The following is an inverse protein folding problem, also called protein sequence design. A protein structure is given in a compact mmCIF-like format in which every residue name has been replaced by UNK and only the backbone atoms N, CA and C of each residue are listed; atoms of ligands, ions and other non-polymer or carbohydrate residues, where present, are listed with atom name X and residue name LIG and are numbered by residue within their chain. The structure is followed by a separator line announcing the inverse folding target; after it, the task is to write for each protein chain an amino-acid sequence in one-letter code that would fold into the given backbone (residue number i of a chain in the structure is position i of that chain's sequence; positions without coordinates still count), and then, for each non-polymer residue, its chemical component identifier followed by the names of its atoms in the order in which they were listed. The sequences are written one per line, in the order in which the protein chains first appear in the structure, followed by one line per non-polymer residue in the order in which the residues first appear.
data_IF_431895339908
#
_entry.id   IF_431895339908
#
_cell.length_a   1.000
_cell.length_b   1.000
_cell.length_c   1.000
_cell.angle_alpha   90.00
_cell.angle_beta   90.00
_cell.angle_gamma   90.00
#
_symmetry.space_group_name_H-M   'P 1'
#
loop_
_entity.id
_entity.type
_entity.pdbx_description
1 polymer ?
#
# COMPACT_ATOMS: atom_id res chain seq x y z
N UNK A 1 -65.16 -22.48 -35.28
CA UNK A 1 -64.72 -21.37 -34.92
C UNK A 1 -63.06 -21.39 -36.16
N UNK A 2 -63.24 -20.01 -36.61
CA UNK A 2 -62.34 -20.58 -38.18
C UNK A 2 -60.72 -20.63 -37.67
N UNK A 3 -59.61 -20.20 -38.29
CA UNK A 3 -59.28 -19.72 -39.35
C UNK A 3 -58.67 -20.06 -40.61
N UNK A 4 -58.55 -19.48 -41.84
CA UNK A 4 -58.01 -19.85 -42.98
C UNK A 4 -56.44 -19.94 -42.90
N UNK A 5 -55.86 -19.97 -44.43
CA UNK A 5 -54.59 -20.49 -44.68
C UNK A 5 -53.29 -19.42 -44.88
N UNK A 6 -52.45 -20.59 -45.23
CA UNK A 6 -50.90 -19.97 -46.40
C UNK A 6 -50.05 -18.72 -45.96
N UNK A 7 -48.79 -18.44 -46.53
CA UNK A 7 -47.65 -19.11 -46.79
C UNK A 7 -46.51 -19.24 -46.69
N UNK A 8 -45.71 -19.42 -47.89
CA UNK A 8 -43.97 -19.02 -48.18
C UNK A 8 -42.64 -19.29 -47.62
N UNK A 9 -42.09 -19.89 -48.27
CA UNK A 9 -40.92 -20.02 -49.44
C UNK A 9 -39.96 -19.09 -49.38
N UNK A 10 -38.49 -19.93 -49.78
CA UNK A 10 -37.52 -18.95 -50.04
C UNK A 10 -36.36 -18.83 -48.97
N UNK A 11 -35.24 -18.98 -48.75
CA UNK A 11 -34.20 -19.27 -49.83
C UNK A 11 -32.86 -19.31 -49.03
N UNK A 12 -32.37 -20.31 -49.36
CA UNK A 12 -30.78 -20.33 -48.70
C UNK A 12 -29.86 -21.04 -49.78
N UNK A 13 -29.10 -20.18 -49.45
CA UNK A 13 -27.80 -21.09 -50.24
C UNK A 13 -26.39 -19.47 -50.03
N UNK A 14 -25.51 -19.60 -50.28
CA UNK A 14 -23.97 -18.99 -49.87
C UNK A 14 -23.79 -17.52 -50.53
N UNK A 15 -22.45 -17.38 -49.84
CA UNK A 15 -21.10 -17.69 -49.60
C UNK A 15 -20.55 -16.76 -48.75
N UNK A 16 -19.37 -17.26 -48.44
CA UNK A 16 -18.36 -16.61 -47.84
C UNK A 16 -17.43 -15.68 -48.56
N UNK A 17 -17.26 -14.67 -48.35
CA UNK A 17 -15.81 -14.20 -48.66
C UNK A 17 -15.35 -13.49 -47.29
N UNK A 18 -14.04 -13.73 -46.60
CA UNK A 18 -13.41 -13.11 -46.16
C UNK A 18 -12.37 -11.95 -46.78
N UNK A 19 -12.58 -10.55 -46.14
CA UNK A 19 -11.62 -9.45 -46.18
C UNK A 19 -10.44 -9.11 -45.03
N UNK A 20 -9.84 -9.42 -44.71
CA UNK A 20 -8.70 -8.58 -43.68
C UNK A 20 -8.61 -7.04 -43.91
N UNK A 21 -8.64 -6.56 -42.82
CA UNK A 21 -8.01 -5.70 -42.42
C UNK A 21 -8.21 -4.79 -41.31
N UNK A 22 -7.14 -4.89 -40.63
CA UNK A 22 -6.98 -3.59 -39.62
C UNK A 22 -5.80 -4.36 -39.33
N UNK A 23 -4.89 -3.71 -39.29
CA UNK A 23 -3.40 -3.35 -38.77
C UNK A 23 -3.39 -3.19 -36.94
N UNK A 24 -3.49 -3.96 -36.17
CA UNK A 24 -2.64 -3.71 -34.88
C UNK A 24 -1.81 -3.31 -34.71
N UNK A 25 -0.99 -2.09 -35.12
CA UNK A 25 0.27 -2.10 -34.21
C UNK A 25 -0.09 -1.32 -32.89
N UNK A 26 -0.15 -2.55 -31.86
CA UNK A 26 0.00 -2.08 -30.61
C UNK A 26 1.32 -1.97 -30.45
N UNK A 27 1.96 -1.10 -29.89
CA UNK A 27 3.38 -0.41 -29.89
C UNK A 27 3.53 -1.08 -28.23
N UNK A 28 3.47 -2.41 -28.02
CA UNK A 28 3.67 -2.92 -26.39
C UNK A 28 4.47 -2.49 -25.66
N UNK A 29 4.47 -0.87 -25.57
CA UNK A 29 6.00 -0.72 -24.32
C UNK A 29 5.42 -1.86 -23.20
N UNK A 30 6.98 -2.50 -23.21
CA UNK A 30 6.46 -3.65 -22.13
C UNK A 30 6.67 -3.20 -20.71
N UNK A 31 4.97 -3.30 -20.10
CA UNK A 31 4.57 -2.84 -18.87
C UNK A 31 5.90 -3.42 -17.58
N UNK A 32 6.16 -2.86 -16.59
CA UNK A 32 7.20 -3.16 -15.62
C UNK A 32 6.60 -4.65 -15.16
N UNK A 33 6.77 -5.47 -14.85
CA UNK A 33 6.74 -6.60 -14.17
C UNK A 33 5.99 -6.05 -12.27
N UNK A 34 5.05 -6.38 -12.32
CA UNK A 34 4.40 -6.70 -11.05
C UNK A 34 5.28 -7.08 -10.23
N UNK A 35 6.08 -6.81 -9.00
CA UNK A 35 6.79 -7.78 -7.93
C UNK A 35 5.87 -7.44 -6.29
N UNK A 36 6.38 -8.14 -5.68
CA UNK A 36 5.62 -8.14 -4.03
C UNK A 36 6.80 -8.44 -3.10
N UNK A 37 6.53 -7.50 -1.74
CA UNK A 37 7.93 -6.90 -1.03
C UNK A 37 7.33 -7.35 0.19
N UNK A 38 8.15 -6.69 1.21
CA UNK A 38 7.05 -7.40 2.91
C UNK A 38 8.10 -5.92 3.95
N UNK A 39 7.15 -5.09 4.09
CA UNK A 39 7.47 -4.59 5.61
C UNK A 39 8.14 -4.67 7.01
N UNK A 40 9.07 -4.98 7.24
CA UNK A 40 9.51 -5.71 8.01
C UNK A 40 10.42 -4.61 9.59
N UNK A 41 9.55 -4.70 10.74
CA UNK A 41 9.95 -4.19 12.28
C UNK A 41 9.76 -5.74 13.16
N UNK A 42 9.42 -6.30 12.19
CA UNK A 42 8.20 -7.56 12.62
C UNK A 42 7.03 -7.18 10.89
N UNK A 43 6.53 -8.33 10.65
CA UNK A 43 5.68 -7.50 9.41
C UNK A 43 4.76 -6.62 9.89
N UNK A 44 4.68 -5.57 9.32
CA UNK A 44 3.84 -4.52 9.74
C UNK A 44 2.44 -4.30 8.78
N UNK A 45 1.47 -4.96 9.09
CA UNK A 45 0.39 -4.61 8.51
C UNK A 45 -0.62 -3.44 8.93
N UNK A 46 -0.85 -2.59 7.73
CA UNK A 46 -1.96 -1.90 7.85
C UNK A 46 -0.94 -0.48 7.66
N UNK A 47 0.25 -0.24 6.67
CA UNK A 47 0.78 0.63 6.26
C UNK A 47 0.30 1.27 5.29
N UNK A 48 0.22 1.85 4.91
CA UNK A 48 -0.04 3.14 3.32
C UNK A 48 1.03 2.45 2.65
N UNK A 49 0.45 2.38 1.76
CA UNK A 49 2.16 2.56 0.37
C UNK A 49 1.47 2.98 -0.46
N UNK A 50 2.08 3.78 -1.91
CA UNK A 50 1.87 3.98 -3.08
C UNK A 50 3.33 3.97 -3.53
N UNK A 51 2.81 3.71 -4.58
CA UNK A 51 4.31 3.84 -5.92
C UNK A 51 4.34 5.02 -7.16
N UNK A 52 5.40 5.41 -7.05
CA UNK A 52 5.02 6.27 -8.59
C UNK A 52 4.12 5.72 -9.28
N UNK A 53 4.30 4.26 -9.85
CA UNK A 53 3.54 3.99 -10.62
C UNK A 53 1.83 2.95 -10.00
N UNK A 54 2.56 2.45 -9.00
CA UNK A 54 1.44 1.70 -8.38
C UNK A 54 0.28 2.15 -7.81
N UNK A 55 -1.24 2.14 -7.63
CA UNK A 55 -2.12 2.82 -7.11
C UNK A 55 -1.65 2.56 -5.59
N UNK A 56 -2.09 3.52 -4.64
CA UNK A 56 -2.21 3.46 -3.51
C UNK A 56 -3.35 2.19 -2.82
N UNK A 57 -2.57 1.81 -1.79
CA UNK A 57 -2.79 0.52 -1.12
C UNK A 57 -2.05 0.31 0.57
N UNK A 58 -2.41 -0.59 1.01
CA UNK A 58 -2.16 -0.95 2.16
C UNK A 58 -1.88 -2.16 2.48
N UNK A 59 -0.30 -2.30 3.22
CA UNK A 59 0.23 -3.73 3.76
C UNK A 59 -0.85 -4.54 4.13
N UNK A 60 -0.45 -5.78 3.94
CA UNK A 60 -1.81 -6.89 4.63
C UNK A 60 -1.20 -7.74 5.76
N UNK A 61 -1.94 -8.68 6.17
CA UNK A 61 -1.27 -8.61 7.43
C UNK A 61 -0.10 -9.52 7.89
N UNK A 62 0.44 -9.62 6.55
CA UNK A 62 1.70 -10.20 6.95
C UNK A 62 2.92 -9.43 6.39
N UNK A 63 2.60 -7.93 5.91
CA UNK A 63 3.53 -7.13 5.77
C UNK A 63 3.84 -6.60 4.79
N UNK A 64 2.64 -7.87 3.32
CA UNK A 64 3.09 -7.67 1.99
C UNK A 64 2.57 -6.50 1.34
N UNK A 65 3.51 -5.92 0.39
CA UNK A 65 2.62 -4.89 0.09
C UNK A 65 2.84 -5.65 -2.42
N UNK A 66 2.67 -4.67 -3.00
CA UNK A 66 2.87 -5.02 -4.56
C UNK A 66 3.62 -3.52 -4.97
N UNK A 67 4.31 -4.16 -6.11
CA UNK A 67 5.03 -2.75 -6.90
C UNK A 67 5.54 -2.74 -8.09
N UNK A 68 5.64 -2.17 -9.27
CA UNK A 68 5.85 -2.00 -10.28
C UNK A 68 7.50 -1.98 -10.23
N UNK A 69 8.84 -3.14 -10.99
CA UNK A 69 10.06 -3.10 -11.20
C UNK A 69 10.39 -1.75 -11.48
N UNK A 70 11.68 -1.09 -10.31
CA UNK A 70 12.00 -0.10 -10.63
C UNK A 70 11.70 0.84 -9.90
N UNK A 71 10.12 0.79 -9.67
CA UNK A 71 9.26 2.10 -8.89
C UNK A 71 9.89 2.71 -7.60
N UNK A 72 9.90 3.54 -6.99
CA UNK A 72 9.93 4.75 -5.53
C UNK A 72 8.17 4.08 -5.35
N UNK A 73 8.35 3.58 -3.89
CA UNK A 73 7.14 3.47 -2.76
C UNK A 73 7.50 4.52 -1.28
N UNK A 74 6.31 4.88 -1.68
CA UNK A 74 6.18 5.84 -0.05
C UNK A 74 5.25 5.27 0.53
N UNK A 75 5.62 5.34 2.29
CA UNK A 75 5.07 4.92 3.49
C UNK A 75 4.95 5.65 4.16
N UNK A 76 3.52 5.52 4.37
CA UNK A 76 2.76 6.13 5.39
C UNK A 76 1.80 5.59 6.08
N UNK A 77 1.21 6.57 7.64
CA UNK A 77 0.85 5.87 8.47
C UNK A 77 -0.64 6.62 8.51
N UNK A 78 -1.53 6.92 7.54
CA UNK A 78 -3.19 7.71 6.94
C UNK A 78 -1.64 9.11 6.43
N UNK A 79 -1.67 9.95 7.08
CA UNK A 79 -1.31 11.52 6.58
C UNK A 79 0.51 11.38 7.22
N UNK A 80 0.83 10.57 8.00
CA UNK A 80 2.06 10.60 8.48
C UNK A 80 2.88 10.10 7.67
N UNK A 81 3.59 10.56 7.09
CA UNK A 81 4.65 10.52 6.13
C UNK A 81 5.58 9.70 6.36
N UNK A 82 6.18 8.58 6.66
CA UNK A 82 7.38 7.80 7.62
C UNK A 82 8.60 7.73 6.42
N UNK A 83 7.75 7.63 5.18
CA UNK A 83 9.58 7.71 4.45
C UNK A 83 9.39 6.95 2.67
N UNK A 84 10.76 6.95 2.19
CA UNK A 84 10.37 6.35 1.01
C UNK A 84 11.68 5.56 0.14
N UNK A 85 11.49 4.61 -0.68
CA UNK A 85 12.44 3.82 -1.16
C UNK A 85 12.17 3.19 -2.14
N UNK A 86 13.48 2.81 -3.16
CA UNK A 86 13.11 2.22 -4.35
C UNK A 86 12.36 0.79 -3.65
N UNK A 87 11.34 0.03 -4.53
CA UNK A 87 10.61 -1.33 -4.21
C UNK A 87 11.69 -2.26 -4.14
N UNK A 88 11.38 -3.05 -3.09
CA UNK A 88 12.40 -4.26 -2.86
C UNK A 88 11.54 -5.32 -2.25
N UNK A 89 12.23 -6.42 -2.13
CA UNK A 89 11.57 -7.76 -1.31
C UNK A 89 11.44 -7.52 -0.39
N UNK A 90 12.50 -6.81 0.41
CA UNK A 90 11.88 -6.37 2.22
C UNK A 90 12.29 -5.10 1.71
N UNK A 91 11.58 -4.34 2.51
CA UNK A 91 11.56 -2.65 3.02
C UNK A 91 11.55 -2.78 4.36
N UNK A 92 12.24 -2.27 5.25
CA UNK A 92 12.06 -1.42 6.65
C UNK A 92 12.69 -0.26 7.10
N UNK A 93 12.21 -0.03 8.15
CA UNK A 93 12.08 1.54 8.53
C UNK A 93 13.59 2.16 8.26
N UNK A 94 14.65 1.74 8.18
CA UNK A 94 15.83 1.79 8.07
C UNK A 94 16.11 2.33 6.30
N UNK A 95 15.29 1.02 5.61
CA UNK A 95 15.40 1.50 4.03
C UNK A 95 14.37 2.77 3.55
N UNK A 96 13.69 3.08 4.40
CA UNK A 96 12.70 4.44 4.06
C UNK A 96 13.39 5.65 4.47
N UNK A 97 14.22 5.31 5.37
CA UNK A 97 14.93 6.48 5.76
C UNK A 97 16.13 7.45 5.02
N UNK A 98 15.61 8.61 4.33
CA UNK A 98 16.57 9.13 3.21
C UNK A 98 18.15 9.32 3.96
N UNK A 99 19.03 9.06 3.63
CA UNK A 99 20.41 9.18 4.29
C UNK A 99 20.66 8.58 5.79
N UNK A 100 19.91 7.36 6.10
CA UNK A 100 20.15 6.61 7.21
C UNK A 100 21.23 5.54 6.70
N UNK A 101 22.35 5.49 7.12
CA UNK A 101 23.17 4.35 7.29
C UNK A 101 22.98 3.45 7.97
N UNK A 102 22.61 3.57 9.12
CA UNK A 102 22.70 2.58 10.41
C UNK A 102 20.98 2.20 10.85
N UNK A 103 20.63 1.53 11.83
CA UNK A 103 19.34 1.83 13.01
C UNK A 103 19.96 2.35 13.97
N UNK A 104 21.22 3.08 13.80
CA UNK A 104 21.48 3.74 15.42
C UNK A 104 20.99 5.11 15.19
N UNK A 105 20.69 5.46 13.80
CA UNK A 105 20.30 6.89 12.97
C UNK A 105 18.66 6.72 13.74
N UNK A 106 18.51 8.59 14.74
CA UNK A 106 17.74 8.33 15.48
C UNK A 106 16.34 8.34 14.88
N UNK A 107 16.04 8.49 13.50
CA UNK A 107 15.25 9.21 13.29
C UNK A 107 14.62 7.54 12.76
N UNK A 108 15.91 6.66 12.28
CA UNK A 108 15.08 5.03 12.02
C UNK A 108 14.56 4.57 13.66
N UNK A 109 15.42 5.04 14.76
CA UNK A 109 14.67 4.29 15.90
C UNK A 109 13.21 4.83 15.95
N UNK A 110 12.91 6.22 15.86
CA UNK A 110 11.76 6.56 16.27
C UNK A 110 10.56 6.12 15.32
N UNK A 111 11.02 5.71 14.23
CA UNK A 111 10.07 5.28 13.61
C UNK A 111 9.60 3.53 14.24
N UNK A 112 10.41 3.08 14.73
CA UNK A 112 10.78 1.49 15.16
C UNK A 112 9.81 1.59 16.85
N UNK A 113 10.16 2.98 17.29
CA UNK A 113 9.52 3.42 18.75
C UNK A 113 7.62 3.48 18.30
N UNK A 114 7.72 3.90 17.15
CA UNK A 114 6.52 4.44 16.85
C UNK A 114 5.70 3.56 16.46
N UNK A 115 5.92 2.58 15.57
CA UNK A 115 5.42 1.68 14.92
C UNK A 115 5.21 0.35 16.18
N UNK A 116 5.97 0.13 16.69
CA UNK A 116 5.60 -1.17 18.22
C UNK A 116 5.08 -0.27 19.16
N UNK A 117 4.83 1.25 19.34
CA UNK A 117 4.03 1.50 20.23
C UNK A 117 2.56 1.36 19.57
N UNK A 118 2.41 1.78 18.22
CA UNK A 118 1.09 1.30 18.06
C UNK A 118 0.24 -0.13 17.01
N UNK A 119 1.33 -0.84 18.06
CA UNK A 119 0.14 -1.88 17.93
C UNK A 119 -0.67 -2.44 18.59
N UNK A 120 -1.85 -3.44 17.52
CA UNK A 120 -3.06 -2.96 18.65
C UNK A 120 -3.02 -3.70 19.44
N UNK A 121 -2.48 -4.71 19.59
CA UNK A 121 -2.62 -5.71 21.02
C UNK A 121 -0.88 -6.04 21.55
N UNK A 122 -0.12 -5.48 20.97
CA UNK A 122 0.90 -5.17 22.24
C UNK A 122 2.23 -6.36 21.91
N UNK A 123 1.86 -7.06 20.96
CA UNK A 123 2.34 -8.51 21.22
C UNK A 123 3.04 -8.66 19.11
N UNK A 124 4.21 -7.86 19.43
CA UNK A 124 5.14 -7.82 18.49
C UNK A 124 5.44 -9.22 17.89
N UNK A 125 5.25 -10.24 18.53
CA UNK A 125 5.51 -11.81 18.10
C UNK A 125 4.85 -12.24 17.07
N UNK A 126 3.37 -11.68 17.03
CA UNK A 126 2.40 -12.14 15.56
C UNK A 126 2.24 -10.94 14.81
N UNK A 127 3.49 -9.99 14.99
CA UNK A 127 3.63 -8.95 13.88
C UNK A 127 3.09 -7.52 14.56
N UNK A 128 2.93 -6.22 13.69
CA UNK A 128 2.54 -5.19 14.01
C UNK A 128 1.20 -4.50 13.15
N UNK A 129 0.49 -4.52 14.08
CA UNK A 129 -1.36 -4.51 13.73
C UNK A 129 -1.55 -3.14 13.38
N UNK A 130 -1.70 -2.26 12.53
CA UNK A 130 -2.04 -1.14 12.40
C UNK A 130 -3.25 -0.84 12.08
N UNK A 131 -4.43 -0.89 12.89
CA UNK A 131 -5.86 -0.79 12.54
C UNK A 131 -6.24 0.38 11.73
N UNK A 132 -7.33 0.91 11.31
CA UNK A 132 -7.73 1.65 10.24
C UNK A 132 -7.92 2.96 11.78
N UNK A 133 -8.56 2.63 12.70
CA UNK A 133 -8.88 3.65 13.89
C UNK A 133 -7.68 3.77 14.18
N UNK A 134 -6.36 3.18 14.51
CA UNK A 134 -4.98 3.79 14.66
C UNK A 134 -4.73 4.53 13.97
N UNK A 135 -5.11 4.25 12.75
CA UNK A 135 -4.24 5.24 11.86
C UNK A 135 -4.95 6.45 10.94
N UNK A 136 -6.42 6.52 11.70
CA UNK A 136 -7.01 7.36 11.60
C UNK A 136 -6.68 8.52 12.88
N UNK A 137 -6.20 7.70 14.38
CA UNK A 137 -6.33 8.78 15.21
C UNK A 137 -4.57 9.15 14.93
N UNK A 138 -3.40 8.48 14.28
CA UNK A 138 -2.23 9.22 13.82
C UNK A 138 -2.65 10.20 12.61
N UNK A 139 -3.33 9.69 12.07
CA UNK A 139 -3.46 11.29 10.72
C UNK A 139 -3.58 12.37 11.52
N UNK A 140 -4.99 12.56 12.46
CA UNK A 140 -5.08 13.64 13.08
C UNK A 140 -4.20 14.21 14.18
N UNK A 141 -3.13 13.62 14.29
CA UNK A 141 -2.15 13.90 15.67
C UNK A 141 -0.73 14.26 14.35
N UNK A 142 -0.80 13.74 13.26
CA UNK A 142 0.43 13.83 12.07
C UNK A 142 1.59 15.13 12.58
N UNK A 143 0.66 16.19 12.32
CA UNK A 143 1.78 17.32 12.69
C UNK A 143 2.51 17.37 13.77
N UNK A 144 2.20 17.03 14.75
CA UNK A 144 2.88 16.55 15.91
C UNK A 144 3.92 15.90 16.55
N UNK A 145 4.18 14.67 14.98
CA UNK A 145 5.08 13.71 15.63
C UNK A 145 6.34 14.15 14.83
N UNK A 146 7.52 14.42 14.68
CA UNK A 146 8.32 14.68 14.34
C UNK A 146 9.48 13.57 14.34
N UNK A 147 10.60 12.96 13.63
CA UNK A 147 11.21 12.20 13.59
C UNK A 147 12.57 12.65 13.72
N UNK A 148 12.75 13.66 13.47
CA UNK A 148 14.08 14.37 13.47
C UNK A 148 14.81 14.94 14.77
N UNK A 149 14.42 14.22 15.85
CA UNK A 149 14.52 14.70 17.20
C UNK A 149 15.38 13.69 17.97
N UNK A 150 16.01 13.94 19.40
CA UNK A 150 16.53 12.56 19.76
C UNK A 150 15.40 11.99 20.27
N UNK A 151 15.76 10.44 20.40
CA UNK A 151 14.89 9.47 21.12
C UNK A 151 14.25 9.60 22.12
N UNK A 152 15.29 9.86 23.18
CA UNK A 152 14.41 10.29 24.54
C UNK A 152 13.12 11.56 24.53
N UNK A 153 13.59 12.60 23.44
CA UNK A 153 12.83 13.55 23.37
C UNK A 153 11.25 13.29 22.30
N UNK A 154 11.79 11.85 21.57
CA UNK A 154 10.49 11.39 20.39
C UNK A 154 9.45 11.10 21.63
N UNK A 155 9.83 9.53 22.69
CA UNK A 155 8.59 9.22 23.49
C UNK A 155 8.71 10.27 24.33
N UNK A 156 9.01 11.25 24.96
CA UNK A 156 8.35 12.67 25.48
C UNK A 156 7.11 13.04 24.63
N UNK A 157 7.37 13.19 23.77
CA UNK A 157 6.33 13.44 22.69
C UNK A 157 5.28 13.22 21.79
N UNK A 158 5.37 11.52 22.24
CA UNK A 158 4.16 10.80 22.13
C UNK A 158 2.95 10.66 22.90
N UNK A 159 3.41 11.24 24.09
CA UNK A 159 2.24 11.28 25.20
C UNK A 159 0.80 11.78 24.69
N UNK A 160 0.75 12.96 23.95
CA UNK A 160 -0.49 13.60 23.52
C UNK A 160 -0.75 12.28 22.24
N UNK A 161 -0.50 11.66 21.90
CA UNK A 161 -1.05 10.33 20.80
C UNK A 161 -1.33 9.40 21.62
N UNK A 162 -0.43 9.15 22.81
CA UNK A 162 -1.20 7.79 23.54
C UNK A 162 -2.52 8.27 24.16
N UNK A 163 -2.46 9.51 25.01
CA UNK A 163 -3.64 10.09 25.20
C UNK A 163 -4.90 10.20 23.87
N UNK A 164 -4.62 10.30 22.84
CA UNK A 164 -5.79 10.15 22.19
C UNK A 164 -5.91 9.08 21.28
N UNK A 165 -5.21 7.70 21.54
CA UNK A 165 -5.33 6.69 20.95
C UNK A 165 -6.33 5.90 22.26
N UNK A 166 -5.88 6.10 23.33
CA UNK A 166 -6.61 5.68 24.62
C UNK A 166 -8.25 6.22 24.62
N UNK A 167 -8.17 7.25 24.26
CA UNK A 167 -9.70 8.32 24.47
C UNK A 167 -10.39 7.81 22.83
N UNK A 168 -9.79 7.46 21.95
CA UNK A 168 -10.65 6.32 20.92
C UNK A 168 -10.47 4.78 20.93
N UNK A 169 -10.61 4.77 22.30
CA UNK A 169 -10.71 3.27 22.58
C UNK A 169 -9.87 2.18 21.84
N UNK A 170 -8.66 2.47 21.19
CA UNK A 170 -7.62 1.50 19.99
C UNK A 170 -6.38 1.41 21.18
#
# INVERSE_FOLDING_TARGET
MPHSPRPALLAAALTAVMTLNACGSGDDEPTPATMSGTFVDSPVAGLNVVGSTTAAGTTDASGRFSYKAGETLTFSIGSLALGSAAGASVLTPLSITTGAAAASDPRVNNKLILLQTLDADGDLNNGIQITDAIRSTVSANAGAINFDQTTAAFRTSLAPLLTALNTANV
#
